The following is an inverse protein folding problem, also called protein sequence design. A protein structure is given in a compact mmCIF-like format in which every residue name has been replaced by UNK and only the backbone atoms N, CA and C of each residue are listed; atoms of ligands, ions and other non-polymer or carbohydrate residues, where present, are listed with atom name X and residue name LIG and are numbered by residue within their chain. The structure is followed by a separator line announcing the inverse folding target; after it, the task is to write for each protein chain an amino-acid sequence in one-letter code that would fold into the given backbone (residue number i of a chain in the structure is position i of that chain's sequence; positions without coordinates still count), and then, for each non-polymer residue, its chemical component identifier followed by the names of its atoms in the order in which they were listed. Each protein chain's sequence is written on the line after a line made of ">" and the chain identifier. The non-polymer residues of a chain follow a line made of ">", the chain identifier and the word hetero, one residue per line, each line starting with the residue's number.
data_IF_268463112584
#
_entry.id   IF_268463112584
#
_cell.length_a   1.000
_cell.length_b   1.000
_cell.length_c   1.000
_cell.angle_alpha   90.00
_cell.angle_beta   90.00
_cell.angle_gamma   90.00
#
_symmetry.space_group_name_H-M   'P 1'
#
loop_
_entity.id
_entity.type
_entity.pdbx_description
1 polymer ?
#
# COMPACT_ATOMS: atom_id res chain seq x y z
N UNK A 1 13.15 -31.13 -0.45
CA UNK A 1 12.89 -29.59 -0.53
C UNK A 1 11.17 -29.20 -0.81
N UNK A 2 10.76 -29.06 -0.03
CA UNK A 2 9.11 -28.69 -0.54
C UNK A 2 9.08 -26.85 -0.56
N UNK A 3 8.65 -26.13 -1.31
CA UNK A 3 8.12 -24.56 -1.34
C UNK A 3 7.10 -24.78 -0.58
N UNK A 4 6.88 -24.29 0.26
CA UNK A 4 5.74 -23.95 0.80
C UNK A 4 5.19 -22.40 0.38
N UNK A 5 4.11 -23.08 -0.66
CA UNK A 5 3.63 -21.51 -0.96
C UNK A 5 2.27 -21.38 0.27
N UNK A 6 3.40 -20.42 1.61
CA UNK A 6 2.06 -19.94 2.44
C UNK A 6 1.42 -18.88 1.66
N UNK A 7 0.18 -18.94 2.10
CA UNK A 7 -0.65 -18.01 1.24
C UNK A 7 -0.43 -16.79 2.09
N UNK A 8 0.55 -15.70 1.93
CA UNK A 8 0.93 -14.52 2.18
C UNK A 8 -0.52 -13.73 2.71
N UNK A 9 -1.15 -13.89 4.12
CA UNK A 9 -2.34 -13.22 3.94
C UNK A 9 -1.64 -11.63 2.90
N UNK A 10 -3.50 -11.14 2.83
CA UNK A 10 -3.26 -9.36 2.13
C UNK A 10 -2.77 -8.56 2.65
N UNK A 11 -2.76 -8.39 4.24
CA UNK A 11 -2.10 -7.83 5.38
C UNK A 11 -0.58 -8.06 5.25
N UNK A 12 0.09 -9.37 5.15
CA UNK A 12 1.68 -9.25 4.78
C UNK A 12 2.31 -8.85 4.15
N UNK A 13 1.06 -8.84 2.73
CA UNK A 13 2.07 -8.16 1.83
C UNK A 13 2.52 -7.07 1.41
N UNK A 14 1.48 -6.21 2.64
CA UNK A 14 1.41 -4.87 2.75
C UNK A 14 2.51 -4.21 3.31
N UNK A 15 3.27 -5.18 4.48
CA UNK A 15 4.07 -4.60 5.53
C UNK A 15 5.40 -4.65 4.85
N UNK A 16 5.62 -5.72 4.06
CA UNK A 16 6.94 -5.24 2.93
C UNK A 16 7.44 -3.67 2.44
N UNK A 17 5.78 -3.33 2.21
CA UNK A 17 5.99 -1.87 0.77
C UNK A 17 6.64 -0.85 1.55
N UNK A 18 7.43 -0.41 1.03
CA UNK A 18 8.51 1.02 1.56
C UNK A 18 8.74 1.84 0.49
N UNK A 19 9.58 2.55 1.01
CA UNK A 19 9.90 3.50 -0.11
C UNK A 19 10.97 3.14 -0.74
N UNK A 20 11.47 3.13 -1.81
CA UNK A 20 12.55 2.30 -2.64
C UNK A 20 13.91 3.38 -2.05
N UNK A 21 13.86 4.27 -1.82
CA UNK A 21 14.55 5.69 -1.80
C UNK A 21 15.37 5.16 0.16
N UNK A 22 14.51 5.44 0.38
CA UNK A 22 14.51 5.57 2.04
C UNK A 22 14.00 4.93 2.81
N UNK A 23 13.60 3.61 2.08
CA UNK A 23 12.65 2.44 2.85
C UNK A 23 11.60 2.45 4.08
N UNK A 24 11.31 3.71 4.30
CA UNK A 24 10.08 3.83 5.13
C UNK A 24 8.85 3.32 4.84
N UNK A 25 8.78 2.65 5.52
CA UNK A 25 7.23 1.56 5.85
C UNK A 25 6.21 2.71 5.23
N UNK A 26 5.08 1.76 4.00
CA UNK A 26 3.83 2.17 3.85
C UNK A 26 2.66 1.92 5.25
N UNK A 27 3.15 1.21 5.78
CA UNK A 27 2.50 0.89 6.92
C UNK A 27 2.97 1.28 8.04
N UNK A 28 3.02 2.80 8.32
CA UNK A 28 3.71 2.71 9.74
C UNK A 28 3.12 2.97 10.38
N UNK A 29 3.08 2.43 12.18
CA UNK A 29 2.14 2.30 13.27
C UNK A 29 1.33 3.47 13.37
N UNK A 30 2.24 4.63 13.29
CA UNK A 30 1.47 6.23 13.34
C UNK A 30 0.50 6.59 12.48
N UNK A 31 -0.04 5.19 11.15
CA UNK A 31 -0.60 5.99 9.91
C UNK A 31 0.70 6.54 8.60
N UNK A 32 0.17 5.98 7.88
CA UNK A 32 1.07 7.10 6.68
C UNK A 32 0.89 8.43 6.94
N UNK A 33 2.08 9.31 7.78
CA UNK A 33 1.89 10.65 7.94
C UNK A 33 1.80 11.58 6.34
N UNK A 34 2.77 11.04 5.12
CA UNK A 34 3.04 11.22 4.15
C UNK A 34 2.51 10.46 2.84
N UNK A 35 2.44 10.80 1.94
CA UNK A 35 1.65 10.24 0.43
C UNK A 35 2.25 8.96 -0.08
N UNK A 36 2.11 8.19 -0.35
CA UNK A 36 3.03 6.99 -1.29
C UNK A 36 2.62 7.03 -2.58
N UNK A 37 3.18 6.67 -3.88
CA UNK A 37 3.18 6.39 -4.89
C UNK A 37 3.67 5.10 -5.54
N UNK A 38 3.30 4.45 -6.61
CA UNK A 38 3.63 3.69 -7.61
C UNK A 38 3.95 4.81 -8.78
N UNK A 39 5.32 4.26 -9.19
CA UNK A 39 5.86 4.84 -10.22
C UNK A 39 5.27 3.82 -11.75
N UNK A 40 5.31 4.10 -12.69
CA UNK A 40 5.57 2.79 -13.71
C UNK A 40 6.50 2.19 -13.89
N UNK A 41 7.02 2.39 -13.61
CA UNK A 41 8.91 1.51 -13.55
C UNK A 41 8.61 0.59 -12.54
N UNK A 42 7.67 0.72 -11.46
CA UNK A 42 7.42 -0.67 -10.56
C UNK A 42 7.97 -0.20 -8.98
N UNK A 43 8.37 0.89 -8.82
CA UNK A 43 9.19 1.56 -7.82
C UNK A 43 8.51 2.42 -6.79
N UNK A 44 7.85 2.51 -5.73
CA UNK A 44 7.19 2.75 -4.85
C UNK A 44 8.39 4.24 -4.00
N UNK A 45 7.49 5.01 -4.22
CA UNK A 45 8.36 6.58 -3.88
C UNK A 45 7.06 6.85 -2.74
N UNK A 46 7.75 7.36 -1.57
CA UNK A 46 7.40 8.73 -0.92
C UNK A 46 7.09 10.23 -1.56
N UNK A 47 6.36 10.72 -1.14
CA UNK A 47 6.25 12.32 -1.33
C UNK A 47 7.12 13.07 -1.26
N UNK A 48 8.14 12.62 -0.13
CA UNK A 48 9.12 13.61 -0.45
C UNK A 48 10.69 13.21 -1.59
N UNK A 49 10.45 11.91 -1.91
CA UNK A 49 11.39 11.00 -3.06
C UNK A 49 11.07 11.21 -4.00
N UNK A 50 9.40 12.18 -4.76
CA UNK A 50 9.38 12.46 -5.45
C UNK A 50 9.93 13.51 -6.43
N UNK A 51 10.79 12.96 -7.38
CA UNK A 51 11.56 13.74 -8.30
C UNK A 51 10.53 15.47 -8.89
N UNK A 52 10.41 16.35 -8.89
CA UNK A 52 9.13 17.14 -9.72
C UNK A 52 9.58 17.52 -11.61
N UNK A 53 10.78 16.79 -11.83
CA UNK A 53 10.66 16.49 -13.01
C UNK A 53 9.64 15.51 -14.12
N UNK A 54 9.36 14.48 -12.81
CA UNK A 54 8.43 13.51 -12.91
C UNK A 54 9.56 12.04 -13.23
N UNK A 55 10.89 12.12 -12.83
CA UNK A 55 11.83 11.23 -12.92
C UNK A 55 11.64 10.24 -11.51
N UNK A 56 11.99 9.00 -11.90
CA UNK A 56 12.15 7.93 -10.90
C UNK A 56 13.10 7.96 -9.86
N UNK A 57 13.14 8.58 -8.50
CA UNK A 57 14.74 8.60 -7.79
C UNK A 57 15.17 7.68 -7.64
N UNK A 58 14.65 6.47 -8.15
CA UNK A 58 15.18 5.11 -7.79
C UNK A 58 16.14 4.75 -8.56
N UNK A 59 15.89 4.67 -10.00
CA UNK A 59 16.43 4.22 -11.09
C UNK A 59 16.45 5.25 -12.42
N UNK A 60 15.97 6.29 -12.39
CA UNK A 60 15.97 7.07 -13.06
C UNK A 60 15.24 7.33 -14.25
N UNK A 61 14.80 6.83 -14.46
CA UNK A 61 13.79 6.67 -15.59
C UNK A 61 12.86 7.94 -15.50
N UNK A 62 12.91 8.45 -16.85
CA UNK A 62 11.96 10.08 -16.86
C UNK A 62 11.07 10.03 -17.63
N UNK A 63 9.99 10.84 -17.35
CA UNK A 63 8.47 11.38 -18.01
C UNK A 63 7.98 9.59 -17.73
N UNK A 64 8.02 9.53 -16.03
CA UNK A 64 7.23 7.77 -15.31
C UNK A 64 5.61 8.98 -14.86
N UNK A 65 4.69 7.92 -15.11
CA UNK A 65 3.31 8.08 -14.47
C UNK A 65 3.31 7.72 -13.07
N UNK A 66 2.34 8.43 -12.42
CA UNK A 66 2.20 8.00 -10.93
C UNK A 66 0.98 7.79 -10.29
N UNK A 67 0.90 6.77 -9.92
CA UNK A 67 -0.43 6.12 -9.44
C UNK A 67 -0.16 6.37 -7.92
N UNK A 68 -1.10 6.89 -7.28
CA UNK A 68 -1.46 6.69 -5.62
C UNK A 68 -1.64 5.66 -5.23
N UNK A 69 -0.64 5.19 -4.35
CA UNK A 69 -0.65 3.44 -3.47
C UNK A 69 -1.30 3.67 -2.30
N UNK A 70 -2.78 3.00 -2.63
CA UNK A 70 -4.03 2.97 -1.33
C UNK A 70 -3.99 1.24 -1.34
N UNK A 71 -3.90 1.22 0.40
CA UNK A 71 -4.19 -0.36 0.63
C UNK A 71 -5.93 0.13 0.71
N UNK A 72 -6.42 -0.62 0.18
CA UNK A 72 -8.02 -0.77 0.09
C UNK A 72 -8.32 -0.97 1.35
N UNK A 73 -8.75 -0.54 2.56
CA UNK A 73 -9.63 -1.20 3.72
C UNK A 73 -11.13 -1.42 3.05
N UNK A 74 -11.17 -3.21 3.23
CA UNK A 74 -12.59 -3.35 2.94
C UNK A 74 -13.48 -2.57 3.69
N UNK A 75 -14.29 -1.93 3.42
CA UNK A 75 -15.46 -1.08 3.70
C UNK A 75 -15.94 -2.33 4.28
N UNK A 76 -16.50 -3.55 3.55
CA UNK A 76 -17.32 -4.91 4.01
C UNK A 76 -17.42 -5.32 5.26
N UNK A 77 -16.69 -4.80 5.79
CA UNK A 77 -16.71 -5.23 7.63
C UNK A 77 -17.39 -4.60 8.21
N UNK A 78 -17.65 -3.34 7.91
CA UNK A 78 -18.28 -2.61 8.79
C UNK A 78 -20.41 -3.01 8.62
N UNK A 79 -20.38 -3.54 7.44
CA UNK A 79 -21.74 -3.72 7.08
C UNK A 79 -22.29 -5.23 7.77
N UNK A 80 -21.37 -6.40 7.80
CA UNK A 80 -21.82 -7.78 8.64
C UNK A 80 -22.10 -7.94 10.22
N UNK A 81 -21.78 -6.29 11.20
CA UNK A 81 -22.03 -6.59 12.62
C UNK A 81 -23.18 -5.67 12.71
N UNK A 82 -24.51 -5.85 11.57
CA UNK A 82 -25.71 -4.98 11.99
C UNK A 82 -26.73 -5.86 12.06
N UNK A 83 -26.68 -7.51 12.19
CA UNK A 83 -27.79 -8.52 12.04
C UNK A 83 -28.12 -9.06 13.13
N UNK A 84 -28.39 -8.19 14.30
CA UNK A 84 -29.01 -8.88 15.52
C UNK A 84 -30.33 -8.02 15.57
N UNK A 85 -31.50 -8.05 14.27
CA UNK A 85 -33.06 -7.64 14.50
C UNK A 85 -33.61 -8.92 15.22
N UNK A 86 -33.95 -8.55 16.38
CA UNK A 86 -34.43 -9.85 17.62
C UNK A 86 -35.89 -10.10 17.18
N UNK A 87 -36.41 -10.91 16.26
CA UNK A 87 -37.71 -11.28 16.84
C UNK A 87 -38.32 -11.72 17.93
N UNK A 88 -38.92 -10.65 18.64
CA UNK A 88 -39.81 -11.25 19.94
C UNK A 88 -41.15 -11.34 19.15
N UNK A 89 -41.68 -12.73 19.74
CA UNK A 89 -42.61 -13.39 19.10
C UNK A 89 -44.01 -12.26 20.07
#
# INVERSE_FOLDING_TARGET
>A
MSTHSDPLSDSDLWDVVCCSRCLLPFLSKAGPTIPFWLTECGHVLCNNHLSPDQSCSHCGVHGIQLVPLQKEVSIFDSCLRGSNYKMDY
#
